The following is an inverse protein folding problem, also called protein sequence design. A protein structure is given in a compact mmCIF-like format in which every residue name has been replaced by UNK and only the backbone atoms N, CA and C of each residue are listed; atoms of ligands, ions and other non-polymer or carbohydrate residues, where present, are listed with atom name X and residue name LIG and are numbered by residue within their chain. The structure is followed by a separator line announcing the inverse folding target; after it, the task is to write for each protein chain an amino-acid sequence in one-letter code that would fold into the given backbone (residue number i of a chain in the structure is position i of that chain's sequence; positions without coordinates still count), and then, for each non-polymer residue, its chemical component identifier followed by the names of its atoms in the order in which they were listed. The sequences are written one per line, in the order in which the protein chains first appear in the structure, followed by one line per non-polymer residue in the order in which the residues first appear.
data_IF_231682123176
#
_entry.id   IF_231682123176
#
_cell.length_a   1.000
_cell.length_b   1.000
_cell.length_c   1.000
_cell.angle_alpha   90.00
_cell.angle_beta   90.00
_cell.angle_gamma   90.00
#
_symmetry.space_group_name_H-M   'P 1'
#
loop_
_entity.id
_entity.type
_entity.pdbx_description
1 polymer ?
#
# COMPACT_ATOMS: atom_id res chain seq x y z
N UNK A 1 19.95 0.27 14.82
CA UNK A 1 19.66 -0.55 14.12
C UNK A 1 19.10 0.48 13.03
N UNK A 2 19.65 0.00 11.36
CA UNK A 2 19.41 0.85 10.32
C UNK A 2 17.90 0.45 10.30
N UNK A 3 16.75 2.11 10.30
CA UNK A 3 15.81 2.30 10.35
C UNK A 3 15.13 1.63 8.64
N UNK A 4 14.63 0.91 9.04
CA UNK A 4 13.82 0.59 7.13
C UNK A 4 13.34 1.50 6.29
N UNK A 5 13.07 2.39 6.62
CA UNK A 5 12.13 3.65 5.96
C UNK A 5 13.39 4.79 5.81
N UNK A 6 13.45 5.37 4.53
CA UNK A 6 14.05 6.40 4.09
C UNK A 6 13.04 7.77 4.14
N UNK A 7 13.75 8.82 4.58
CA UNK A 7 13.03 9.77 5.11
C UNK A 7 12.06 10.37 3.66
N UNK A 8 10.91 10.38 4.40
CA UNK A 8 10.23 11.32 2.81
C UNK A 8 10.73 12.48 2.32
N UNK A 9 10.36 12.66 0.78
CA UNK A 9 11.03 13.23 -0.21
C UNK A 9 10.09 14.91 -0.63
N UNK A 10 10.51 15.46 -1.27
CA UNK A 10 9.64 16.88 -1.10
C UNK A 10 8.54 16.07 -2.63
N UNK A 11 8.70 15.39 -3.15
CA UNK A 11 7.75 14.78 -4.49
C UNK A 11 6.90 13.81 -4.04
N UNK A 12 6.66 13.37 -3.17
CA UNK A 12 5.70 12.65 -2.81
C UNK A 12 4.57 13.39 -2.54
N UNK A 13 3.20 12.86 -2.76
CA UNK A 13 1.84 12.97 -2.74
C UNK A 13 1.38 13.21 -1.50
N UNK A 14 0.56 13.42 -1.40
CA UNK A 14 -0.27 13.25 0.13
C UNK A 14 -0.43 12.07 0.79
N UNK A 15 -1.20 11.26 -0.46
CA UNK A 15 -1.15 9.77 -0.07
C UNK A 15 0.17 8.92 -0.13
N UNK A 16 1.17 9.53 -0.76
CA UNK A 16 2.54 8.51 -0.20
C UNK A 16 3.37 9.26 0.86
N UNK A 17 2.67 10.55 1.18
CA UNK A 17 3.06 11.23 2.91
C UNK A 17 2.64 10.18 4.12
N UNK A 18 0.78 9.94 3.59
CA UNK A 18 0.12 9.26 4.39
C UNK A 18 0.48 7.45 4.46
N UNK A 19 1.30 7.28 3.62
CA UNK A 19 1.87 6.03 3.44
C UNK A 19 3.69 5.73 4.27
N UNK A 20 3.94 6.83 4.35
CA UNK A 20 5.34 7.03 4.90
C UNK A 20 5.12 6.96 6.56
N UNK A 21 4.13 7.64 7.03
CA UNK A 21 3.63 7.77 8.02
C UNK A 21 3.04 6.58 8.80
N UNK A 22 1.68 5.62 8.02
CA UNK A 22 2.02 4.50 8.46
C UNK A 22 2.77 3.15 8.40
N UNK A 23 4.02 3.10 7.23
CA UNK A 23 5.16 2.45 7.35
C UNK A 23 5.94 2.77 8.71
N UNK A 24 5.97 3.74 9.40
CA UNK A 24 7.15 4.29 10.24
C UNK A 24 6.40 3.60 11.63
N UNK A 25 5.29 4.12 11.96
CA UNK A 25 4.23 3.47 12.92
C UNK A 25 4.14 2.00 12.92
N UNK A 26 4.64 1.53 11.68
CA UNK A 26 4.33 0.00 11.24
C UNK A 26 6.06 -0.76 11.72
N UNK A 27 6.50 -0.11 11.82
CA UNK A 27 8.21 -0.42 12.20
C UNK A 27 8.79 0.16 13.52
N UNK A 28 7.97 0.69 13.93
CA UNK A 28 8.14 1.73 15.71
C UNK A 28 7.72 0.68 16.37
N UNK A 29 8.52 0.93 17.07
CA UNK A 29 8.26 0.22 18.53
C UNK A 29 6.98 -0.10 19.58
N UNK A 30 6.70 1.52 19.18
CA UNK A 30 5.12 1.63 20.30
C UNK A 30 4.02 1.98 18.91
N UNK A 31 4.33 1.66 17.73
CA UNK A 31 3.22 1.88 17.09
C UNK A 31 2.71 2.96 16.60
N UNK A 32 3.77 4.20 16.76
CA UNK A 32 3.60 5.77 16.45
C UNK A 32 4.25 6.07 15.71
N UNK A 33 3.90 7.20 14.61
CA UNK A 33 4.49 7.92 13.23
C UNK A 33 4.21 9.48 14.23
N UNK A 34 5.05 11.23 14.12
CA UNK A 34 5.01 11.66 14.47
C UNK A 34 4.53 12.70 13.64
N UNK A 35 3.68 13.73 13.43
CA UNK A 35 3.98 14.58 12.20
C UNK A 35 5.49 15.19 12.58
N UNK A 36 5.30 15.90 13.65
CA UNK A 36 6.73 16.76 13.80
C UNK A 36 7.78 16.28 12.99
N UNK A 37 7.84 14.84 13.08
CA UNK A 37 9.41 13.88 12.23
C UNK A 37 9.14 14.37 11.03
N UNK A 38 8.09 13.87 10.28
CA UNK A 38 7.66 14.14 8.94
C UNK A 38 7.93 15.87 8.50
N UNK A 39 7.63 17.03 9.05
CA UNK A 39 8.15 18.41 8.72
C UNK A 39 9.54 18.80 8.96
N UNK A 40 9.82 17.86 10.29
CA UNK A 40 11.46 18.36 10.17
C UNK A 40 12.07 17.30 9.14
N UNK A 41 11.64 16.79 8.75
CA UNK A 41 12.39 15.23 7.46
C UNK A 41 12.00 16.78 6.40
N UNK A 42 11.16 17.14 5.86
CA UNK A 42 10.65 17.97 4.79
C UNK A 42 11.43 18.98 5.20
N UNK A 43 11.42 19.79 6.26
CA UNK A 43 12.22 21.00 6.23
C UNK A 43 13.80 21.07 5.77
N UNK A 44 14.39 19.65 6.72
CA UNK A 44 15.74 19.47 6.41
C UNK A 44 15.74 19.49 4.63
N UNK A 45 15.33 19.06 4.08
CA UNK A 45 15.24 18.37 2.47
C UNK A 45 14.89 19.84 1.74
N UNK A 46 14.14 20.98 2.64
CA UNK A 46 13.86 22.05 1.74
C UNK A 46 15.56 22.98 1.27
N UNK A 47 16.11 22.88 2.03
CA UNK A 47 17.19 23.56 2.47
C UNK A 47 16.92 25.30 3.05
N UNK A 48 16.09 25.59 3.20
CA UNK A 48 15.50 27.12 3.76
C UNK A 48 15.86 26.81 5.07
N UNK A 49 16.21 27.90 5.21
CA UNK A 49 16.46 29.02 6.65
C UNK A 49 15.14 29.82 6.79
N UNK A 50 14.11 28.97 6.55
CA UNK A 50 12.81 30.44 7.15
C UNK A 50 13.13 30.56 8.45
N UNK A 51 13.51 31.66 8.65
CA UNK A 51 13.87 32.56 9.70
C UNK A 51 12.11 33.06 10.47
N UNK A 52 10.91 33.27 9.36
CA UNK A 52 9.84 33.29 9.79
C UNK A 52 8.87 32.27 10.56
N UNK A 53 8.45 32.22 11.70
CA UNK A 53 7.85 31.20 12.72
C UNK A 53 6.45 31.04 11.51
N UNK A 54 5.65 32.62 11.34
CA UNK A 54 4.23 32.40 10.79
C UNK A 54 4.35 31.66 9.45
N UNK A 55 5.21 31.22 8.83
CA UNK A 55 4.91 30.61 7.52
C UNK A 55 4.95 29.43 7.30
N UNK A 56 6.09 28.82 8.57
CA UNK A 56 6.23 28.00 8.99
C UNK A 56 4.98 27.52 9.79
N UNK A 57 4.39 27.94 10.82
CA UNK A 57 2.97 27.07 11.70
C UNK A 57 2.10 26.91 10.66
N UNK A 58 1.91 28.14 9.84
CA UNK A 58 0.77 27.75 8.42
C UNK A 58 1.06 26.74 7.45
N UNK A 59 2.50 26.68 7.56
CA UNK A 59 2.85 25.24 6.26
C UNK A 59 2.17 24.43 6.87
N UNK A 60 2.72 24.09 8.53
CA UNK A 60 2.69 23.16 9.12
C UNK A 60 0.98 22.57 9.33
N UNK A 61 0.08 23.63 9.57
CA UNK A 61 -1.27 23.31 9.64
C UNK A 61 -1.75 23.20 8.48
N UNK A 62 -1.02 23.60 6.90
CA UNK A 62 -1.60 22.72 6.09
C UNK A 62 -1.41 21.75 5.82
N UNK A 63 -0.02 20.89 5.87
CA UNK A 63 0.28 19.41 6.17
C UNK A 63 -0.62 18.93 6.84
N UNK A 64 -1.14 18.97 8.46
CA UNK A 64 -2.20 18.48 9.44
C UNK A 64 -3.16 18.39 8.40
N UNK A 65 -3.71 19.41 7.75
CA UNK A 65 -5.31 19.29 7.45
C UNK A 65 -4.93 18.38 6.05
N UNK A 66 -4.32 18.26 5.15
CA UNK A 66 -4.17 17.45 4.08
C UNK A 66 -3.81 16.23 4.70
N UNK A 67 -2.84 15.51 5.65
CA UNK A 67 -2.75 14.41 5.89
C UNK A 67 -3.98 13.56 6.84
N UNK A 68 -4.76 14.71 7.63
CA UNK A 68 -5.76 14.14 8.39
C UNK A 68 -7.23 13.99 6.82
N UNK A 69 -7.43 14.97 6.16
CA UNK A 69 -8.04 14.69 4.46
C UNK A 69 -7.79 13.09 4.54
N UNK A 70 -6.45 12.80 4.25
CA UNK A 70 -6.27 11.78 3.62
C UNK A 70 -6.23 10.52 4.64
N UNK A 71 -6.47 10.58 5.64
CA UNK A 71 -6.27 9.13 6.90
C UNK A 71 -8.08 9.03 7.20
N UNK A 72 -8.96 10.20 7.10
CA UNK A 72 -10.00 10.11 7.39
C UNK A 72 -11.08 9.61 5.73
N UNK A 73 -10.64 9.85 4.56
CA UNK A 73 -10.65 9.12 3.58
C UNK A 73 -10.52 8.02 3.68
N UNK A 74 -9.44 7.03 4.36
CA UNK A 74 -8.76 5.71 3.94
C UNK A 74 -9.78 5.63 5.25
N UNK A 75 -10.04 5.74 6.69
CA UNK A 75 -11.27 5.38 7.14
C UNK A 75 -12.10 4.96 7.00
N UNK A 76 -13.22 5.68 6.36
CA UNK A 76 -14.28 5.84 5.87
C UNK A 76 -13.98 5.02 4.57
N UNK A 77 -13.67 4.60 3.99
CA UNK A 77 -13.62 3.93 2.96
C UNK A 77 -13.18 2.19 3.52
N UNK A 78 -12.60 2.32 4.63
CA UNK A 78 -11.91 0.84 4.78
C UNK A 78 -12.66 0.48 6.14
N UNK A 79 -13.39 1.21 7.03
CA UNK A 79 -13.83 1.46 8.06
C UNK A 79 -13.02 0.28 8.83
N UNK A 80 -12.87 -1.16 9.54
CA UNK A 80 -12.69 -1.54 10.83
C UNK A 80 -11.40 -2.38 9.84
N UNK A 81 -11.32 -2.06 8.84
CA UNK A 81 -10.08 -3.10 8.18
C UNK A 81 -8.50 -2.53 7.83
N UNK A 82 -9.00 -0.60 8.18
CA UNK A 82 -7.83 0.07 8.35
C UNK A 82 -7.43 0.22 9.89
N UNK A 83 -6.51 0.00 9.78
CA UNK A 83 -5.25 -0.18 11.45
C UNK A 83 -4.69 0.95 11.68
N UNK A 84 -4.96 2.02 11.30
CA UNK A 84 -4.08 3.32 11.81
C UNK A 84 -5.23 4.22 12.23
N UNK A 85 -5.15 5.14 13.06
CA UNK A 85 -5.99 6.29 13.93
C UNK A 85 -5.27 7.74 14.31
N UNK A 86 -5.77 8.70 13.86
CA UNK A 86 -5.01 9.75 13.74
C UNK A 86 -5.36 10.41 15.43
N UNK A 87 -4.57 10.47 16.50
CA UNK A 87 -4.87 11.06 17.82
C UNK A 87 -5.58 12.51 17.95
N UNK A 88 -6.38 12.29 18.87
CA UNK A 88 -7.34 13.74 18.57
C UNK A 88 -6.31 15.23 18.76
N UNK A 89 -5.04 15.33 18.69
CA UNK A 89 -4.53 16.40 18.62
C UNK A 89 -4.23 16.90 17.10
N UNK A 90 -3.87 15.45 16.70
CA UNK A 90 -3.46 15.16 15.41
C UNK A 90 -1.89 15.04 14.96
N UNK A 91 -1.17 14.79 15.87
CA UNK A 91 0.26 15.17 15.83
C UNK A 91 0.61 13.79 15.37
N UNK A 92 0.15 12.96 16.49
CA UNK A 92 0.44 11.55 15.69
C UNK A 92 -0.50 10.41 15.21
N UNK A 93 -0.06 9.65 14.32
CA UNK A 93 -0.70 8.37 13.84
C UNK A 93 -0.25 7.06 14.48
N UNK A 94 -1.43 6.43 14.96
CA UNK A 94 -1.52 5.29 16.12
C UNK A 94 -2.07 4.12 15.06
N UNK A 95 -1.26 2.89 15.27
CA UNK A 95 -1.25 1.47 15.09
C UNK A 95 -2.08 0.90 16.04
N UNK A 96 -3.22 0.32 15.22
CA UNK A 96 -4.01 -0.81 16.33
C UNK A 96 -2.87 -1.51 17.65
N UNK A 97 -3.27 -1.51 18.35
CA UNK A 97 -2.57 -2.53 19.40
C UNK A 97 -2.57 -4.09 18.85
N UNK A 98 -4.01 -4.66 18.44
CA UNK A 98 -4.27 -5.54 17.74
C UNK A 98 -4.28 -5.89 15.88
N UNK A 99 -3.08 -4.87 15.39
CA UNK A 99 -2.74 -5.00 14.36
C UNK A 99 -2.79 -6.43 13.29
N UNK A 100 -2.20 -7.10 14.12
CA UNK A 100 -1.86 -8.78 13.71
C UNK A 100 -3.16 -9.45 13.36
N UNK A 101 -4.21 -8.85 13.74
CA UNK A 101 -5.68 -9.23 13.58
C UNK A 101 -5.83 -9.63 11.64
N UNK A 102 -6.40 -10.41 11.57
CA UNK A 102 -6.24 -11.31 10.35
C UNK A 102 -7.23 -10.16 9.08
N UNK A 103 -7.99 -9.34 9.78
CA UNK A 103 -9.06 -8.33 9.30
C UNK A 103 -8.35 -7.36 8.66
N UNK A 104 -6.67 -6.92 9.36
CA UNK A 104 -6.20 -5.63 8.83
C UNK A 104 -5.24 -6.46 7.60
N UNK A 105 -4.62 -7.92 7.26
CA UNK A 105 -3.94 -8.13 6.42
C UNK A 105 -4.02 -7.81 4.81
N UNK A 106 -5.04 -7.29 4.28
CA UNK A 106 -5.81 -6.76 3.10
C UNK A 106 -4.62 -5.25 2.73
N UNK A 107 -5.10 -4.92 3.62
CA UNK A 107 -4.33 -3.37 4.23
C UNK A 107 -2.77 -3.35 3.86
N UNK A 108 -2.47 -3.92 4.83
CA UNK A 108 -0.85 -3.80 5.21
C UNK A 108 -0.31 -4.75 4.40
N UNK A 109 -0.80 -5.54 3.56
CA UNK A 109 -0.17 -6.09 2.44
C UNK A 109 0.02 -5.20 1.39
N UNK A 110 -1.05 -4.72 0.98
CA UNK A 110 -1.21 -3.93 -0.20
C UNK A 110 -0.33 -2.50 0.30
N UNK A 111 -0.40 -1.87 1.37
CA UNK A 111 0.84 -0.96 1.85
C UNK A 111 1.88 -1.19 1.43
N UNK A 112 2.44 -2.37 2.07
CA UNK A 112 4.03 -2.81 1.44
C UNK A 112 4.23 -2.85 0.54
N UNK A 113 3.29 -3.93 -0.39
CA UNK A 113 3.64 -4.22 -1.65
C UNK A 113 3.69 -3.04 -2.11
N UNK A 114 3.30 -1.93 -2.37
CA UNK A 114 3.10 -0.23 -2.76
C UNK A 114 4.44 -0.28 -3.02
N UNK A 115 5.31 -0.60 -2.47
CA UNK A 115 6.92 0.21 -1.65
C UNK A 115 8.14 -0.83 -1.75
N UNK A 116 7.49 -1.78 -2.47
CA UNK A 116 8.64 -3.07 -2.07
C UNK A 116 9.39 -2.98 -3.72
N UNK A 117 8.64 -2.30 -4.48
CA UNK A 117 9.35 -1.88 -5.98
C UNK A 117 9.24 -0.45 -6.19
N UNK A 118 10.47 0.11 -6.85
CA UNK A 118 10.36 1.38 -6.89
C UNK A 118 10.26 2.61 -5.73
N UNK A 119 9.21 2.11 -5.15
CA UNK A 119 9.37 3.76 -3.95
C UNK A 119 10.78 4.09 -3.27
N UNK A 120 10.93 5.31 -3.47
CA UNK A 120 11.35 5.90 -2.28
C UNK A 120 11.57 6.01 -0.71
N UNK A 121 10.54 5.40 -0.15
CA UNK A 121 9.93 5.04 1.06
C UNK A 121 11.05 4.09 1.69
N UNK A 122 10.58 2.88 1.18
CA UNK A 122 11.39 1.36 1.85
C UNK A 122 12.76 1.24 1.37
N UNK A 123 13.52 1.73 2.42
CA UNK A 123 15.16 2.05 2.15
C UNK A 123 15.83 0.38 1.84
N UNK A 124 15.14 -0.56 2.54
CA UNK A 124 15.76 -1.97 2.23
C UNK A 124 14.55 -2.77 2.37
N UNK A 125 14.20 -3.16 0.68
CA UNK A 125 12.42 -4.09 0.06
C UNK A 125 13.31 -5.54 0.80
N UNK A 126 12.24 -6.12 1.16
CA UNK A 126 12.38 -7.60 1.48
C UNK A 126 12.95 -8.11 -0.15
N UNK A 127 13.99 -8.88 -0.06
CA UNK A 127 15.12 -9.47 -1.09
C UNK A 127 14.55 -11.21 -1.55
N UNK A 128 14.95 -11.42 -2.27
CA UNK A 128 15.06 -12.78 -2.68
C UNK A 128 13.83 -14.02 -2.68
N UNK A 129 14.03 -14.85 -2.01
CA UNK A 129 12.48 -15.52 -1.54
C UNK A 129 11.41 -14.84 -1.08
N UNK A 130 11.93 -14.15 -0.20
CA UNK A 130 10.85 -13.32 0.44
C UNK A 130 9.60 -12.36 -0.27
N UNK A 131 10.23 -11.41 -1.12
CA UNK A 131 10.15 -11.05 -2.00
C UNK A 131 9.45 -11.56 -3.02
N UNK A 132 9.51 -12.48 -3.96
CA UNK A 132 9.53 -13.89 -4.58
C UNK A 132 7.90 -14.29 -4.28
N UNK A 133 7.71 -14.53 -2.75
CA UNK A 133 6.85 -15.18 -2.28
C UNK A 133 5.79 -14.11 -1.99
N UNK A 134 6.17 -12.75 -1.49
CA UNK A 134 5.25 -11.87 -1.32
C UNK A 134 4.33 -10.96 -2.58
N UNK A 135 5.11 -10.80 -3.65
CA UNK A 135 4.61 -10.76 -5.11
C UNK A 135 4.34 -11.38 -5.92
N UNK A 136 5.02 -12.93 -5.93
CA UNK A 136 4.17 -14.09 -6.77
C UNK A 136 3.11 -14.85 -6.23
N UNK A 137 2.80 -14.79 -4.63
CA UNK A 137 1.98 -15.56 -4.36
C UNK A 137 0.53 -14.63 -3.37
N UNK A 138 1.12 -14.07 -2.41
CA UNK A 138 0.40 -13.13 -1.70
C UNK A 138 -0.61 -12.29 -2.07
N UNK A 139 0.23 -11.31 -3.24
CA UNK A 139 -0.26 -10.20 -4.00
C UNK A 139 -1.34 -11.05 -5.49
N UNK A 140 -1.16 -11.88 -5.74
CA UNK A 140 -1.76 -12.52 -6.57
C UNK A 140 -3.09 -13.20 -5.88
N UNK A 141 -3.21 -13.56 -4.86
CA UNK A 141 -4.51 -14.28 -3.58
C UNK A 141 -5.47 -12.98 -3.41
N UNK A 142 -4.06 -11.55 -2.63
CA UNK A 142 -5.25 -10.79 -2.25
C UNK A 142 -5.85 -9.74 -3.32
N UNK A 143 -5.08 -9.63 -4.55
CA UNK A 143 -5.95 -8.84 -5.88
C UNK A 143 -7.04 -9.83 -6.22
N UNK A 144 -7.15 -11.10 -6.61
CA UNK A 144 -8.12 -12.11 -6.63
C UNK A 144 -8.77 -11.85 -5.94
N UNK A 145 -9.47 -11.79 -4.41
CA UNK A 145 -10.13 -12.04 -3.66
C UNK A 145 -10.88 -10.67 -3.31
N UNK A 146 -9.89 -9.78 -3.62
CA UNK A 146 -10.49 -8.02 -3.89
C UNK A 146 -11.18 -8.19 -4.86
N UNK A 147 -10.74 -8.30 -6.82
CA UNK A 147 -11.25 -8.37 -7.57
C UNK A 147 -13.09 -9.16 -7.49
N UNK A 148 -12.59 -10.53 -6.79
CA UNK A 148 -14.19 -11.21 -6.42
C UNK A 148 -15.05 -10.51 -5.70
N UNK A 149 -14.55 -9.81 -4.74
CA UNK A 149 -14.92 -8.86 -3.83
C UNK A 149 -16.27 -7.57 -4.57
N UNK A 150 -15.63 -7.20 -5.18
CA UNK A 150 -15.59 -5.79 -6.08
C UNK A 150 -17.04 -6.46 -7.06
N UNK A 151 -16.18 -7.41 -8.09
CA UNK A 151 -16.96 -7.94 -9.26
C UNK A 151 -18.58 -8.72 -8.36
N UNK A 152 -18.41 -8.86 -7.09
CA UNK A 152 -19.93 -9.37 -6.93
C UNK A 152 -19.88 -10.56 -7.23
N UNK A 153 -18.59 -11.72 -7.16
CA UNK A 153 -18.62 -13.01 -8.31
C UNK A 153 -17.35 -13.61 -8.56
N UNK A 154 -17.25 -14.53 -9.22
CA UNK A 154 -16.17 -15.04 -9.17
C UNK A 154 -14.42 -14.57 -9.66
N UNK A 155 -13.88 -15.01 -9.62
CA UNK A 155 -12.86 -13.95 -9.83
C UNK A 155 -11.50 -14.58 -9.99
N UNK A 156 -10.65 -14.66 -11.51
CA UNK A 156 -9.31 -15.60 -11.40
C UNK A 156 -8.11 -15.22 -11.82
N UNK A 157 -6.98 -15.81 -11.24
CA UNK A 157 -5.73 -15.25 -11.59
C UNK A 157 -5.66 -15.56 -12.44
N UNK A 158 -4.49 -14.73 -13.46
CA UNK A 158 -4.58 -15.16 -15.13
C UNK A 158 -2.56 -15.27 -14.60
N UNK A 159 -2.36 -14.67 -13.82
CA UNK A 159 -0.80 -14.70 -13.56
C UNK A 159 -0.15 -15.87 -13.60
N UNK A 160 1.35 -15.30 -13.44
CA UNK A 160 2.26 -16.67 -13.71
C UNK A 160 3.40 -16.41 -12.37
N UNK A 161 3.59 -17.41 -11.88
CA UNK A 161 3.50 -19.04 -11.86
C UNK A 161 2.13 -19.29 -11.22
N UNK A 162 1.37 -20.15 -12.08
CA UNK A 162 0.10 -20.43 -11.61
C UNK A 162 0.35 -21.84 -10.91
N UNK A 163 -0.28 -21.81 -8.93
CA UNK A 163 0.14 -23.19 -8.80
C UNK A 163 -0.51 -24.54 -8.96
N UNK A 164 -1.62 -24.57 -9.73
CA UNK A 164 -2.30 -25.59 -10.38
C UNK A 164 -1.66 -25.84 -11.51
N UNK A 165 -0.46 -25.53 -11.98
CA UNK A 165 0.13 -25.97 -13.10
C UNK A 165 -0.71 -25.92 -14.52
N UNK A 166 -2.08 -25.17 -14.08
CA UNK A 166 -2.59 -25.32 -15.97
C UNK A 166 -1.84 -24.06 -16.37
N UNK A 167 -2.48 -24.86 -17.99
CA UNK A 167 -2.22 -24.05 -18.80
C UNK A 167 -2.66 -22.86 -18.87
N UNK A 168 -2.70 -21.71 -19.73
CA UNK A 168 -3.40 -20.57 -20.12
C UNK A 168 -5.16 -20.96 -20.51
N UNK A 169 -5.32 -21.47 -21.47
CA UNK A 169 -6.03 -22.00 -22.02
C UNK A 169 -7.50 -22.87 -20.72
N UNK A 170 -6.69 -24.13 -20.46
CA UNK A 170 -6.82 -24.53 -19.35
C UNK A 170 -7.60 -23.71 -18.12
N UNK A 171 -7.13 -22.56 -17.80
CA UNK A 171 -7.80 -21.68 -16.59
C UNK A 171 -8.60 -20.99 -17.87
N UNK A 172 -8.66 -20.33 -18.73
CA UNK A 172 -9.34 -19.74 -19.52
C UNK A 172 -10.62 -20.54 -19.48
N UNK A 173 -10.69 -22.00 -19.92
CA UNK A 173 -11.87 -22.84 -20.61
C UNK A 173 -12.44 -22.56 -18.53
N UNK A 174 -11.95 -22.94 -17.83
CA UNK A 174 -12.53 -22.89 -16.07
C UNK A 174 -13.23 -21.72 -16.01
N UNK A 175 -12.25 -20.38 -16.52
CA UNK A 175 -12.86 -18.79 -16.13
C UNK A 175 -14.49 -18.89 -16.67
N UNK A 176 -14.50 -19.21 -18.31
CA UNK A 176 -15.96 -19.14 -19.28
C UNK A 176 -16.68 -19.94 -18.90
N UNK A 177 -16.50 -21.20 -18.24
CA UNK A 177 -17.34 -22.27 -17.60
C UNK A 177 -18.37 -21.48 -16.67
N UNK A 178 -17.40 -20.76 -15.48
CA UNK A 178 -17.97 -20.00 -14.44
C UNK A 178 -18.63 -18.45 -14.94
N UNK A 179 -18.93 -18.64 -16.01
CA UNK A 179 -19.44 -17.10 -16.59
C UNK A 179 -18.68 -15.82 -16.74
N UNK A 180 -17.10 -16.62 -17.41
CA UNK A 180 -16.63 -15.04 -17.45
C UNK A 180 -17.09 -14.26 -19.03
N UNK A 181 -18.08 -14.43 -19.69
CA UNK A 181 -18.85 -13.95 -20.44
C UNK A 181 -17.83 -14.02 -21.76
N UNK A 182 -16.81 -14.55 -21.79
CA UNK A 182 -16.24 -14.88 -22.99
C UNK A 182 -15.83 -16.54 -23.82
N UNK A 183 -15.65 -16.79 -24.77
CA UNK A 183 -15.60 -17.97 -25.38
C UNK A 183 -13.58 -18.09 -25.77
N UNK A 184 -13.51 -19.26 -24.89
CA UNK A 184 -11.99 -19.45 -24.90
C UNK A 184 -11.91 -20.27 -26.41
N UNK A 185 -10.80 -19.67 -27.47
CA UNK A 185 -10.13 -20.15 -28.87
C UNK A 185 -9.22 -21.44 -28.19
N UNK A 186 -9.03 -22.54 -29.02
CA UNK A 186 -8.26 -23.57 -28.67
C UNK A 186 -8.15 -23.83 -30.51
N UNK A 187 -6.67 -24.29 -31.40
CA UNK A 187 -5.99 -23.59 -30.53
C UNK A 187 -6.04 -21.96 -30.33
N UNK A 188 -4.93 -21.80 -29.71
CA UNK A 188 -4.88 -19.85 -29.08
C UNK A 188 -4.65 -19.64 -30.24
N UNK A 189 -5.14 -17.80 -30.43
CA UNK A 189 -4.89 -17.22 -31.36
C UNK A 189 -3.31 -17.03 -31.66
N UNK A 190 -2.67 -16.79 -32.90
CA UNK A 190 -1.24 -16.79 -33.46
C UNK A 190 -0.37 -15.42 -32.25
N UNK A 191 0.53 -16.26 -31.89
CA UNK A 191 1.34 -14.67 -31.15
C UNK A 191 1.87 -13.85 -32.07
N UNK A 192 1.82 -12.41 -32.00
CA UNK A 192 2.16 -11.56 -32.89
C UNK A 192 2.74 -10.72 -31.40
N UNK A 193 4.27 -10.96 -31.44
CA UNK A 193 5.40 -10.40 -30.75
C UNK A 193 5.32 -9.10 -31.53
N UNK A 194 4.92 -8.19 -30.75
CA UNK A 194 5.00 -6.39 -30.55
C UNK A 194 6.25 -6.10 -29.91
#
# INVERSE_FOLDING_TARGET
MATPIDPPTLVLGDDDLVDWMELTALFDTFGVARVDALLGSLITLEETAEDDIGERDKRREQLVERLENEINLRQRNLGETYPFDLSASGDELLLDGNWRDPKYAFYLICLITTHVTGSAILRTPPGGELLTRLRNRVFQIVATLGLAGLATGPAFSVGWPRQTGETIVELLTRAAAAGGGFSVRTPPGPYFAS
#
